data_IF_204189041805
#
_entry.id   IF_204189041805
#
_cell.length_a   1.000
_cell.length_b   1.000
_cell.length_c   1.000
_cell.angle_alpha   90.00
_cell.angle_beta   90.00
_cell.angle_gamma   90.00
#
_symmetry.space_group_name_H-M   'P 1'
#
loop_
_entity.id
_entity.type
_entity.pdbx_description
1 polymer ?
#
# COMPACT_ATOMS: atom_id res chain seq x y z
N UNK A 1 -12.54 15.40 12.92
CA UNK A 1 -11.40 14.43 12.99
C UNK A 1 -10.34 15.58 12.59
N UNK A 2 -9.45 14.78 13.71
CA UNK A 2 -8.06 15.40 14.22
C UNK A 2 -7.18 14.98 13.10
N UNK A 3 -6.66 16.08 12.35
CA UNK A 3 -5.53 16.16 11.18
C UNK A 3 -4.01 15.62 11.93
N UNK A 4 -3.40 15.48 11.32
CA UNK A 4 -1.76 15.36 11.68
C UNK A 4 -0.68 15.48 10.49
N UNK A 5 -0.23 16.17 10.69
CA UNK A 5 0.96 16.99 10.07
C UNK A 5 2.29 15.90 9.90
N UNK A 6 2.26 15.76 8.56
CA UNK A 6 3.46 15.07 8.30
C UNK A 6 4.36 15.40 7.13
N UNK A 7 5.41 14.95 7.35
CA UNK A 7 6.55 15.29 6.14
C UNK A 7 7.17 14.01 5.37
N UNK A 8 6.98 14.73 3.95
CA UNK A 8 7.00 13.43 2.98
C UNK A 8 8.17 13.79 2.26
N UNK A 9 8.82 12.85 1.47
CA UNK A 9 9.19 13.46 0.05
C UNK A 9 8.82 12.90 -0.41
N UNK A 10 9.12 13.80 -1.69
CA UNK A 10 8.39 13.31 -3.18
C UNK A 10 9.39 14.16 -4.25
N UNK A 11 9.73 13.06 -5.42
CA UNK A 11 10.50 13.85 -6.58
C UNK A 11 10.35 15.27 -6.85
N UNK A 12 11.55 16.06 -7.45
CA UNK A 12 11.24 17.57 -7.42
C UNK A 12 10.71 17.90 -8.75
N UNK A 13 10.43 16.74 -9.93
CA UNK A 13 9.49 17.15 -11.05
C UNK A 13 8.17 17.17 -10.63
N UNK A 14 7.42 16.08 -9.74
CA UNK A 14 6.35 16.11 -8.87
C UNK A 14 6.22 17.18 -8.06
N UNK A 15 7.27 17.69 -7.73
CA UNK A 15 7.01 18.94 -6.95
C UNK A 15 6.34 20.15 -7.87
N UNK A 16 7.59 20.36 -8.66
CA UNK A 16 7.11 21.59 -9.42
C UNK A 16 5.83 21.06 -10.70
N UNK A 17 5.31 20.19 -10.96
CA UNK A 17 4.51 19.57 -11.37
C UNK A 17 3.18 20.14 -10.68
N UNK A 18 2.51 19.55 -9.54
CA UNK A 18 1.58 19.95 -8.55
C UNK A 18 1.76 21.70 -7.97
N UNK A 19 3.01 22.47 -8.18
CA UNK A 19 2.61 23.68 -7.98
C UNK A 19 2.15 24.18 -9.27
N UNK A 20 2.44 23.91 -10.63
CA UNK A 20 2.10 23.82 -11.85
C UNK A 20 0.12 24.11 -12.04
N UNK A 21 -0.49 22.86 -11.33
CA UNK A 21 -1.56 22.93 -11.01
C UNK A 21 -2.30 23.90 -10.00
N UNK A 22 -1.25 24.04 -9.47
CA UNK A 22 -2.08 25.38 -8.37
C UNK A 22 -2.22 26.97 -8.96
N UNK A 23 -0.72 27.01 -10.00
CA UNK A 23 -0.84 27.98 -9.98
C UNK A 23 -1.71 28.68 -11.50
N UNK A 24 -2.17 27.10 -11.39
CA UNK A 24 -3.37 26.96 -13.25
C UNK A 24 -4.46 27.29 -12.22
N UNK A 25 -4.71 27.11 -10.98
CA UNK A 25 -6.04 27.40 -10.04
C UNK A 25 -6.94 26.00 -10.26
N UNK A 26 -6.15 25.16 -10.20
CA UNK A 26 -6.65 23.55 -10.26
C UNK A 26 -6.98 23.13 -9.06
N UNK A 27 -6.04 23.28 -7.96
CA UNK A 27 -6.13 22.87 -6.91
C UNK A 27 -5.74 24.79 -6.04
N UNK A 28 -6.55 24.62 -4.79
CA UNK A 28 -6.36 25.77 -3.93
C UNK A 28 -4.68 25.78 -3.08
N UNK A 29 -4.29 24.38 -2.40
CA UNK A 29 -2.92 24.74 -2.45
C UNK A 29 -2.05 23.33 -2.62
N UNK A 30 -0.82 23.38 -2.45
CA UNK A 30 0.05 22.11 -2.38
C UNK A 30 -0.60 20.91 -1.50
N UNK A 31 -1.11 21.48 -0.11
CA UNK A 31 -1.31 20.39 0.92
C UNK A 31 -2.84 19.89 -0.02
N UNK A 32 -3.85 20.94 -0.03
CA UNK A 32 -5.28 20.43 -0.58
C UNK A 32 -5.05 19.58 -1.62
N UNK A 33 -3.99 19.31 -2.73
CA UNK A 33 -3.78 18.46 -4.09
C UNK A 33 -3.63 17.08 -3.44
N UNK A 34 -2.71 17.29 -2.74
CA UNK A 34 -1.98 15.56 -1.78
C UNK A 34 -2.83 15.56 -1.09
N UNK A 35 -4.12 16.23 0.11
CA UNK A 35 -4.85 16.01 0.73
C UNK A 35 -5.77 14.92 -0.06
N UNK A 36 -6.10 15.58 -1.39
CA UNK A 36 -7.69 15.06 -2.51
C UNK A 36 -6.97 13.58 -3.17
N UNK A 37 -5.35 13.79 -3.11
CA UNK A 37 -4.95 12.26 -3.95
C UNK A 37 -4.80 11.02 -2.83
N UNK A 38 -4.55 11.66 -1.89
CA UNK A 38 -4.70 10.75 -0.58
C UNK A 38 -5.68 10.05 -0.60
N UNK A 39 -7.15 10.72 -0.79
CA UNK A 39 -8.64 10.25 -0.47
C UNK A 39 -8.65 9.71 -1.45
N UNK A 40 -8.32 9.81 -2.94
CA UNK A 40 -8.82 8.81 -4.25
C UNK A 40 -7.94 7.58 -3.88
N UNK A 41 -6.60 7.63 -3.62
CA UNK A 41 -5.54 6.74 -3.38
C UNK A 41 -6.26 5.42 -2.29
N UNK A 42 -6.86 6.29 -0.89
CA UNK A 42 -8.04 5.29 -0.23
C UNK A 42 -8.99 4.56 -0.50
N UNK A 43 -9.53 5.77 -1.09
CA UNK A 43 -10.90 5.37 -1.64
C UNK A 43 -11.07 4.13 -3.00
N UNK A 44 -10.02 4.05 -3.89
CA UNK A 44 -9.86 3.05 -4.54
C UNK A 44 -9.11 1.72 -4.01
N UNK A 45 -8.30 1.82 -3.58
CA UNK A 45 -8.04 0.05 -2.61
C UNK A 45 -9.34 0.00 -1.88
N UNK A 46 -10.12 0.87 -0.77
CA UNK A 46 -11.53 0.35 -0.45
C UNK A 46 -12.14 -0.24 -1.42
N UNK A 47 -12.52 0.15 -2.31
CA UNK A 47 -13.30 -0.11 -3.62
C UNK A 47 -12.86 -1.66 -4.32
N UNK A 48 -11.42 -1.53 -4.58
CA UNK A 48 -10.83 -2.71 -4.87
C UNK A 48 -10.81 -4.10 -3.98
N UNK A 49 -10.85 -3.28 -2.81
CA UNK A 49 -10.64 -4.80 -1.28
C UNK A 49 -12.15 -5.42 -1.48
N UNK A 50 -13.07 -4.34 -1.56
CA UNK A 50 -14.75 -4.46 -1.40
C UNK A 50 -15.04 -5.74 -2.69
N UNK A 51 -14.70 -5.39 -3.65
CA UNK A 51 -14.61 -5.84 -4.68
C UNK A 51 -14.23 -7.25 -4.94
N UNK A 52 -12.69 -7.39 -4.52
CA UNK A 52 -12.16 -8.62 -3.81
C UNK A 52 -12.83 -9.75 -3.08
N UNK A 53 -13.13 -9.08 -1.69
CA UNK A 53 -14.07 -10.01 -0.86
C UNK A 53 -15.53 -9.93 -1.22
N UNK A 54 -16.17 -9.73 -2.16
CA UNK A 54 -17.30 -10.01 -3.21
C UNK A 54 -16.50 -11.24 -4.21
N UNK A 55 -16.01 -10.93 -4.88
CA UNK A 55 -15.25 -12.14 -5.74
C UNK A 55 -14.98 -13.58 -4.85
N UNK A 56 -14.45 -13.28 -3.79
CA UNK A 56 -14.08 -14.55 -2.90
C UNK A 56 -15.57 -14.97 -2.28
N UNK A 57 -16.46 -14.68 -1.96
CA UNK A 57 -17.57 -15.06 -1.36
C UNK A 57 -18.21 -15.23 -2.26
N UNK A 58 -18.27 -15.44 -3.36
CA UNK A 58 -19.03 -15.85 -4.28
C UNK A 58 -18.38 -17.08 -5.37
N UNK A 59 -17.06 -17.35 -4.98
CA UNK A 59 -15.83 -18.37 -5.48
C UNK A 59 -15.52 -19.20 -4.55
N UNK A 60 -15.89 -19.25 -3.09
CA UNK A 60 -15.60 -20.47 -1.92
C UNK A 60 -15.62 -19.34 -0.81
N UNK A 61 -15.03 -18.19 -0.62
CA UNK A 61 -14.93 -17.08 0.30
C UNK A 61 -13.49 -16.69 1.03
N UNK A 62 -13.17 -16.32 1.62
CA UNK A 62 -11.64 -15.91 2.07
C UNK A 62 -10.90 -17.53 2.37
N UNK A 63 -9.11 -17.59 1.86
CA UNK A 63 -8.56 -18.58 2.01
C UNK A 63 -8.94 -18.92 3.70
N UNK A 64 -9.11 -20.79 3.83
CA UNK A 64 -9.27 -21.01 5.14
C UNK A 64 -8.11 -21.00 5.68
N UNK A 65 -7.59 -21.23 6.91
CA UNK A 65 -6.19 -21.70 7.56
C UNK A 65 -5.52 -23.04 7.12
N UNK A 66 -6.34 -23.88 6.56
CA UNK A 66 -6.23 -25.28 6.26
C UNK A 66 -5.71 -25.20 4.77
N UNK A 67 -6.55 -24.24 3.90
CA UNK A 67 -5.81 -24.17 2.40
C UNK A 67 -4.70 -23.53 2.75
N UNK A 68 -4.61 -22.33 3.57
CA UNK A 68 -3.41 -21.36 3.52
C UNK A 68 -2.00 -22.08 4.27
N UNK A 69 -2.51 -23.11 5.10
CA UNK A 69 -1.23 -24.17 5.52
C UNK A 69 -0.63 -25.24 4.36
N UNK A 70 -1.82 -25.35 3.69
CA UNK A 70 -1.48 -26.37 2.37
C UNK A 70 -0.79 -25.49 1.13
N UNK A 71 -1.21 -24.25 0.77
CA UNK A 71 -0.24 -23.67 -0.25
C UNK A 71 1.03 -23.01 0.35
N UNK A 72 0.95 -22.72 1.56
CA UNK A 72 2.56 -22.55 2.35
C UNK A 72 3.43 -23.88 1.74
N UNK A 73 3.02 -25.08 2.26
CA UNK A 73 3.93 -26.03 2.00
C UNK A 73 4.35 -26.12 0.60
N UNK A 74 3.08 -25.83 -0.67
CA UNK A 74 3.71 -26.34 -2.18
C UNK A 74 4.30 -24.97 -2.00
N UNK A 75 3.96 -23.59 -2.09
CA UNK A 75 4.75 -22.23 -2.44
C UNK A 75 5.94 -21.59 -1.81
N UNK A 76 6.01 -22.40 -0.90
CA UNK A 76 6.99 -21.85 -0.30
C UNK A 76 8.80 -22.12 -0.77
N UNK A 77 9.40 -20.96 -1.09
CA UNK A 77 10.73 -21.33 -1.63
C UNK A 77 11.37 -22.39 -0.66
N UNK A 78 11.70 -23.43 -1.26
CA UNK A 78 12.02 -24.44 -1.00
C UNK A 78 13.82 -24.28 -0.95
N UNK A 79 13.99 -23.57 0.74
CA UNK A 79 15.25 -23.64 1.07
C UNK A 79 16.07 -22.04 1.42
N UNK A 80 15.38 -21.19 1.96
CA UNK A 80 16.32 -20.32 2.67
C UNK A 80 16.27 -21.02 4.10
N UNK A 81 17.11 -21.99 4.23
CA UNK A 81 17.86 -22.19 5.55
C UNK A 81 18.53 -20.77 6.00
N UNK A 82 17.67 -20.29 7.18
CA UNK A 82 18.69 -19.58 7.68
C UNK A 82 20.04 -19.77 8.50
N UNK A 83 21.10 -19.48 7.48
CA UNK A 83 22.50 -20.07 7.95
C UNK A 83 22.97 -19.80 9.10
N UNK A 84 23.36 -20.60 10.07
CA UNK A 84 24.19 -20.05 11.42
C UNK A 84 25.16 -18.42 11.24
N UNK A 85 24.22 -17.86 12.32
CA UNK A 85 24.67 -16.40 12.57
C UNK A 85 25.97 -17.22 12.89
N UNK A 86 26.95 -16.60 12.50
CA UNK A 86 28.61 -17.12 13.05
C UNK A 86 28.56 -15.78 14.03
N UNK A 87 28.24 -16.04 15.61
CA UNK A 87 28.79 -15.25 16.51
C UNK A 87 30.24 -14.36 16.32
N UNK A 88 30.72 -13.53 16.19
CA UNK A 88 32.20 -13.38 16.64
C UNK A 88 32.32 -13.38 18.01
N UNK A 89 33.38 -14.09 18.19
CA UNK A 89 34.10 -14.10 19.80
C UNK A 89 35.39 -14.33 19.87
N UNK A 90 36.31 -13.95 20.53
CA UNK A 90 37.72 -13.36 20.51
C UNK A 90 38.22 -12.56 19.51
#
# INVERSE_FOLDING_TARGET
>A
MATSKIAIKLQDDQVEEIRALVAAGKAASVSAFVQHAVGVALFDAADWKEMLEEALQQTGGPLTKKERAWADTLLSPVGQKKGPRKGKAA
#
